data_IF_477279554085
#
_entry.id   IF_477279554085
#
_cell.length_a   1.000
_cell.length_b   1.000
_cell.length_c   1.000
_cell.angle_alpha   90.00
_cell.angle_beta   90.00
_cell.angle_gamma   90.00
#
_symmetry.space_group_name_H-M   'P 1'
#
loop_
_entity.id
_entity.type
_entity.pdbx_description
1 polymer ?
#
# COMPACT_ATOMS: atom_id res chain seq x y z
N UNK A 1 0.29 -27.89 -0.56
CA UNK A 1 -0.75 -28.20 -1.72
C UNK A 1 0.42 -27.55 -3.19
N UNK A 2 -0.26 -28.36 -4.38
CA UNK A 2 0.45 -27.80 -5.62
C UNK A 2 0.07 -26.53 -5.89
N UNK A 3 0.56 -25.84 -6.36
CA UNK A 3 0.56 -24.42 -6.41
C UNK A 3 -0.62 -23.64 -6.32
N UNK A 4 -1.56 -23.72 -5.48
CA UNK A 4 -3.26 -23.18 -5.78
C UNK A 4 -3.84 -23.76 -7.15
N UNK A 5 -3.28 -24.83 -7.81
CA UNK A 5 -3.95 -25.40 -9.06
C UNK A 5 -4.75 -26.15 -9.07
N UNK A 6 -6.07 -25.83 -9.99
CA UNK A 6 -7.36 -27.03 -9.38
C UNK A 6 -7.31 -27.09 -10.98
N UNK A 7 -7.41 -28.73 -10.85
CA UNK A 7 -7.60 -29.49 -12.27
C UNK A 7 -8.98 -29.40 -12.79
N UNK A 8 -9.15 -29.47 -13.59
CA UNK A 8 -10.89 -28.92 -14.39
C UNK A 8 -11.18 -30.06 -14.00
N UNK A 9 -12.86 -30.09 -13.77
CA UNK A 9 -13.85 -31.14 -13.81
C UNK A 9 -14.58 -31.27 -14.28
N UNK A 10 -15.28 -32.46 -15.39
CA UNK A 10 -16.22 -32.31 -16.03
C UNK A 10 -17.37 -33.01 -15.53
N UNK A 11 -18.95 -33.16 -16.00
CA UNK A 11 -19.64 -33.99 -15.23
C UNK A 11 -19.89 -35.05 -17.02
N UNK A 12 -20.08 -36.33 -16.85
CA UNK A 12 -20.04 -37.10 -17.59
C UNK A 12 -21.17 -37.75 -17.65
N UNK A 13 -22.04 -38.29 -18.47
CA UNK A 13 -23.22 -39.23 -18.01
C UNK A 13 -22.93 -40.70 -18.40
N UNK A 14 -22.64 -41.14 -17.30
CA UNK A 14 -22.09 -43.02 -17.78
C UNK A 14 -23.20 -44.09 -17.65
N UNK A 15 -24.35 -43.75 -17.31
CA UNK A 15 -25.39 -44.37 -17.57
C UNK A 15 -26.98 -43.54 -17.70
N UNK A 16 -27.65 -44.47 -17.92
CA UNK A 16 -29.27 -43.79 -18.12
C UNK A 16 -29.44 -43.27 -16.71
N UNK A 17 -29.01 -43.41 -15.28
CA UNK A 17 -29.06 -43.23 -14.28
C UNK A 17 -28.38 -42.91 -13.18
N UNK A 18 -26.98 -42.74 -13.81
CA UNK A 18 -25.84 -42.13 -13.18
C UNK A 18 -24.99 -40.79 -14.22
N UNK A 19 -24.86 -39.93 -13.64
CA UNK A 19 -23.18 -38.61 -14.25
C UNK A 19 -21.98 -39.00 -12.94
N UNK A 20 -21.20 -39.32 -13.66
CA UNK A 20 -19.80 -39.10 -12.40
C UNK A 20 -18.96 -37.58 -13.45
N UNK A 21 -17.86 -37.52 -12.21
CA UNK A 21 -16.84 -36.52 -12.26
C UNK A 21 -15.88 -37.14 -12.85
N UNK A 22 -15.46 -36.39 -13.61
CA UNK A 22 -14.01 -37.15 -14.06
C UNK A 22 -13.61 -35.50 -14.36
N UNK A 23 -12.35 -36.16 -13.79
CA UNK A 23 -11.13 -35.01 -14.31
C UNK A 23 -10.64 -34.56 -15.65
N UNK A 24 -10.60 -33.69 -16.37
CA UNK A 24 -10.36 -33.12 -17.90
C UNK A 24 -8.96 -32.86 -18.39
N UNK A 25 -7.93 -33.42 -17.75
CA UNK A 25 -6.71 -32.95 -18.01
C UNK A 25 -5.99 -32.55 -19.38
N UNK A 26 -5.27 -31.24 -19.50
CA UNK A 26 -4.76 -30.93 -20.75
C UNK A 26 -3.34 -32.34 -20.81
N UNK A 27 -3.38 -32.34 -22.65
CA UNK A 27 -2.10 -32.63 -22.26
C UNK A 27 -0.53 -32.11 -21.37
N UNK A 28 -0.48 -30.74 -21.79
CA UNK A 28 0.40 -30.30 -20.66
C UNK A 28 0.29 -30.81 -18.89
N UNK A 29 -0.59 -30.74 -18.82
CA UNK A 29 -0.76 -31.99 -17.43
C UNK A 29 -0.56 -33.40 -17.34
N UNK A 30 -0.96 -33.59 -18.47
CA UNK A 30 -0.15 -35.75 -18.89
C UNK A 30 0.92 -35.77 -18.87
N UNK A 31 1.43 -34.60 -19.66
CA UNK A 31 3.20 -34.70 -19.83
C UNK A 31 4.01 -34.40 -18.37
N UNK A 32 3.08 -33.49 -17.53
CA UNK A 32 3.79 -33.22 -15.89
C UNK A 32 3.71 -34.52 -15.21
N UNK A 33 2.34 -34.94 -15.19
CA UNK A 33 2.24 -36.54 -14.56
C UNK A 33 3.51 -37.02 -15.01
N UNK A 34 3.75 -37.51 -16.50
CA UNK A 34 4.37 -38.41 -16.55
C UNK A 34 5.90 -37.98 -16.41
N UNK A 35 6.49 -36.95 -16.21
CA UNK A 35 7.83 -36.35 -16.16
C UNK A 35 7.80 -36.65 -14.57
N UNK A 36 6.52 -36.17 -13.55
CA UNK A 36 6.70 -36.51 -12.22
C UNK A 36 7.10 -38.27 -11.73
N UNK A 37 6.31 -39.19 -12.82
CA UNK A 37 6.55 -40.48 -12.63
C UNK A 37 8.05 -40.89 -12.86
N UNK A 38 8.76 -40.23 -13.81
CA UNK A 38 10.06 -40.14 -14.02
C UNK A 38 10.78 -39.91 -12.97
N UNK A 39 10.73 -39.10 -12.39
CA UNK A 39 11.71 -38.13 -11.62
C UNK A 39 11.39 -38.93 -9.89
N UNK A 40 10.19 -38.97 -9.75
CA UNK A 40 10.28 -40.07 -8.28
C UNK A 40 10.98 -41.75 -8.70
N UNK A 41 10.60 -42.10 -9.87
CA UNK A 41 11.84 -43.04 -9.76
C UNK A 41 13.30 -43.16 -9.65
N UNK A 42 13.35 -42.35 -10.20
CA UNK A 42 14.93 -41.95 -9.80
C UNK A 42 15.39 -41.14 -9.00
N UNK A 43 14.60 -40.27 -8.76
CA UNK A 43 15.27 -39.89 -7.05
C UNK A 43 14.47 -40.22 -5.41
N UNK A 44 14.24 -40.86 -5.77
CA UNK A 44 12.90 -41.24 -4.46
C UNK A 44 12.43 -40.23 -3.46
N UNK A 45 12.49 -39.02 -3.88
CA UNK A 45 11.89 -37.83 -2.86
C UNK A 45 10.62 -37.78 -3.90
N UNK A 46 9.39 -37.24 -3.33
CA UNK A 46 8.15 -37.21 -3.69
C UNK A 46 8.41 -35.62 -3.96
N UNK A 47 8.23 -35.09 -2.33
CA UNK A 47 7.96 -33.59 -2.60
C UNK A 47 8.86 -32.82 -3.32
N UNK A 48 10.24 -32.91 -3.47
CA UNK A 48 11.21 -32.28 -4.60
C UNK A 48 10.58 -32.26 -5.94
N UNK A 49 10.11 -33.34 -5.90
CA UNK A 49 9.43 -33.72 -7.55
C UNK A 49 8.51 -33.24 -8.00
N UNK A 50 7.46 -33.03 -7.16
CA UNK A 50 6.25 -32.68 -6.89
C UNK A 50 6.76 -30.86 -6.73
N UNK A 51 7.74 -30.03 -6.37
CA UNK A 51 8.20 -28.56 -6.51
C UNK A 51 8.69 -28.80 -7.63
N UNK A 52 9.67 -29.62 -8.32
CA UNK A 52 10.02 -29.38 -9.71
C UNK A 52 8.96 -29.34 -10.66
N UNK A 53 8.29 -29.84 -11.04
CA UNK A 53 7.08 -30.48 -11.67
C UNK A 53 5.96 -29.25 -11.96
N UNK A 54 5.90 -29.14 -10.48
CA UNK A 54 4.34 -27.97 -10.24
C UNK A 54 4.48 -26.95 -9.16
N UNK A 55 5.58 -26.18 -9.31
CA UNK A 55 6.11 -25.15 -8.22
C UNK A 55 5.72 -25.28 -6.98
N UNK A 56 7.02 -24.34 -6.26
CA UNK A 56 6.51 -24.23 -4.94
C UNK A 56 6.02 -23.34 -4.72
N UNK A 57 4.50 -23.51 -4.51
CA UNK A 57 3.63 -22.38 -3.89
C UNK A 57 3.97 -21.46 -2.92
N UNK A 58 4.23 -22.37 -1.51
CA UNK A 58 4.59 -21.62 -0.70
C UNK A 58 6.14 -20.25 -0.63
N UNK A 59 7.02 -21.27 -1.54
CA UNK A 59 8.46 -20.26 -2.24
C UNK A 59 7.82 -18.89 -2.87
N UNK A 60 6.98 -19.31 -4.26
CA UNK A 60 6.27 -17.72 -4.79
C UNK A 60 5.48 -17.67 -3.83
N UNK A 61 4.95 -17.68 -3.28
CA UNK A 61 4.07 -16.68 -2.19
C UNK A 61 5.12 -16.33 -1.01
N UNK A 62 6.15 -16.48 -0.74
CA UNK A 62 6.66 -15.72 -0.20
C UNK A 62 7.65 -14.76 -0.48
N UNK A 63 7.96 -15.06 -1.98
CA UNK A 63 9.30 -13.90 -2.92
C UNK A 63 7.95 -12.80 -3.40
N UNK A 64 6.80 -13.40 -3.41
CA UNK A 64 5.40 -12.43 -3.55
C UNK A 64 5.42 -11.50 -2.75
N UNK A 65 5.11 -11.78 -1.14
CA UNK A 65 4.93 -11.28 -0.38
C UNK A 65 6.11 -10.15 0.21
N UNK A 66 7.53 -10.76 0.08
CA UNK A 66 8.43 -10.10 0.12
C UNK A 66 8.72 -8.68 -0.69
N UNK A 67 8.64 -8.94 -2.38
CA UNK A 67 8.27 -8.20 -3.36
C UNK A 67 7.14 -7.10 -2.70
N UNK A 68 5.62 -7.19 -2.45
CA UNK A 68 4.60 -6.87 -1.92
C UNK A 68 5.11 -5.70 -0.78
N UNK A 69 6.28 -6.37 0.36
CA UNK A 69 6.78 -5.59 1.36
C UNK A 69 7.73 -4.37 0.95
N UNK A 70 8.46 -4.83 -0.10
CA UNK A 70 9.46 -3.58 -0.17
C UNK A 70 8.81 -2.47 -1.00
N UNK A 71 7.79 -2.68 -1.91
CA UNK A 71 7.24 -1.53 -2.46
C UNK A 71 6.30 -0.68 -1.23
N UNK A 72 5.72 -1.50 -0.34
CA UNK A 72 4.78 -0.67 0.56
C UNK A 72 6.29 -0.18 1.68
N UNK A 73 7.03 -0.70 1.56
CA UNK A 73 8.16 0.42 2.41
C UNK A 73 8.51 1.44 1.82
N UNK A 74 8.79 1.01 0.82
CA UNK A 74 9.19 2.23 -0.24
C UNK A 74 8.44 3.34 0.14
N UNK A 75 7.02 3.42 0.08
CA UNK A 75 5.95 3.98 -0.31
C UNK A 75 5.22 4.90 1.02
N UNK A 76 5.95 3.95 1.85
CA UNK A 76 5.91 4.09 3.56
C UNK A 76 6.64 5.48 3.86
N UNK A 77 8.17 5.27 3.22
CA UNK A 77 8.95 6.29 3.49
C UNK A 77 9.07 7.53 2.65
N UNK A 78 8.65 7.04 1.47
CA UNK A 78 7.65 8.58 0.13
C UNK A 78 7.17 9.51 1.33
N UNK A 79 5.84 8.94 1.34
CA UNK A 79 4.49 9.72 2.36
C UNK A 79 5.09 9.97 3.85
N UNK A 80 6.14 9.19 4.46
CA UNK A 80 6.77 10.16 5.78
C UNK A 80 7.30 11.32 5.47
N UNK A 81 7.96 10.99 4.29
CA UNK A 81 8.92 12.59 3.70
C UNK A 81 8.45 13.43 3.24
N UNK A 82 6.93 13.50 2.59
CA UNK A 82 5.86 14.54 2.20
C UNK A 82 5.22 15.11 3.26
N UNK A 83 5.25 14.47 3.96
CA UNK A 83 4.27 14.97 5.29
C UNK A 83 5.03 15.77 6.42
N UNK A 84 6.27 15.12 6.27
CA UNK A 84 7.52 15.68 7.56
C UNK A 84 7.78 17.33 7.19
N UNK A 85 7.87 17.49 5.20
CA UNK A 85 8.45 18.68 4.59
C UNK A 85 6.71 19.52 4.74
N UNK A 86 5.83 19.03 4.38
CA UNK A 86 4.48 19.78 4.83
C UNK A 86 4.62 20.33 5.78
N UNK A 87 4.93 19.69 7.25
CA UNK A 87 4.46 20.13 8.26
C UNK A 87 5.68 21.10 8.70
N UNK A 88 7.06 20.76 8.00
CA UNK A 88 8.05 21.91 8.33
C UNK A 88 7.59 23.56 7.13
N UNK A 89 7.35 23.46 6.30
CA UNK A 89 6.51 24.45 5.79
C UNK A 89 5.13 24.97 6.31
N UNK A 90 4.30 23.97 6.64
CA UNK A 90 3.39 25.25 7.76
C UNK A 90 3.82 25.48 8.93
N UNK A 91 4.55 25.06 9.86
CA UNK A 91 5.93 25.86 10.84
C UNK A 91 6.04 27.09 10.41
N UNK A 92 7.07 26.87 9.54
CA UNK A 92 7.11 28.64 9.14
C UNK A 92 5.78 29.40 8.25
N UNK A 93 5.32 29.24 7.98
CA UNK A 93 3.92 30.08 7.17
C UNK A 93 3.27 30.64 8.96
N UNK A 94 3.11 29.55 9.84
CA UNK A 94 2.64 30.01 11.09
C UNK A 94 3.20 30.73 11.83
N UNK A 95 4.77 30.61 11.81
CA UNK A 95 5.89 31.61 11.99
C UNK A 95 5.57 33.14 11.50
N UNK A 96 5.90 32.82 10.19
CA UNK A 96 5.34 34.44 9.44
C UNK A 96 3.74 35.07 9.80
N UNK A 97 3.32 34.30 9.90
CA UNK A 97 1.60 34.99 10.19
C UNK A 97 1.69 35.53 11.59
N UNK A 98 2.19 34.41 12.53
CA UNK A 98 2.36 34.97 14.08
C UNK A 98 2.87 36.85 13.98
N UNK A 99 4.02 36.72 13.38
CA UNK A 99 5.13 38.02 13.21
C UNK A 99 4.07 39.48 12.74
N UNK A 100 3.56 38.81 11.43
CA UNK A 100 2.68 39.43 10.74
C UNK A 100 1.11 40.38 11.74
N UNK A 101 0.87 39.21 12.80
CA UNK A 101 -0.21 39.65 13.28
C UNK A 101 0.17 40.43 14.56
N UNK A 102 1.37 40.26 15.39
CA UNK A 102 1.98 41.11 16.13
C UNK A 102 2.12 42.54 15.82
N UNK A 103 2.58 42.63 14.80
CA UNK A 103 2.91 43.83 14.13
C UNK A 103 1.70 44.83 13.99
N UNK A 104 1.12 44.02 13.43
CA UNK A 104 -0.49 44.23 13.17
C UNK A 104 -0.91 44.83 14.37
N UNK A 105 -1.06 44.48 15.59
CA UNK A 105 -1.83 44.43 16.79
C UNK A 105 -0.78 45.59 17.39
N UNK A 106 -0.07 45.71 17.77
CA UNK A 106 1.05 46.66 17.67
C UNK A 106 0.72 47.55 17.31
N UNK A 107 0.90 48.08 15.78
CA UNK A 107 0.06 48.90 14.96
C UNK A 107 -1.15 49.31 15.15
N UNK A 108 -2.30 48.60 15.29
CA UNK A 108 -2.95 49.07 15.72
C UNK A 108 -3.74 50.29 17.59
N UNK A 109 -2.76 49.29 18.60
CA UNK A 109 -2.79 49.69 19.69
C UNK A 109 -1.97 51.53 19.54
N UNK A 110 -0.96 51.69 18.83
CA UNK A 110 -0.11 52.66 18.33
C UNK A 110 -1.01 53.97 17.90
N UNK A 111 -1.72 53.70 17.10
CA UNK A 111 -3.00 54.47 16.48
C UNK A 111 -4.25 54.06 17.13
N UNK A 112 -5.04 53.98 17.83
CA UNK A 112 -5.30 54.67 18.69
C UNK A 112 -5.26 55.30 19.84
N UNK A 113 -4.21 55.05 20.63
CA UNK A 113 -3.18 55.83 21.65
C UNK A 113 -3.10 57.33 20.65
N UNK A 114 -2.55 57.17 19.43
CA UNK A 114 -2.19 58.42 18.76
C UNK A 114 -3.36 59.00 18.31
N UNK A 115 -4.97 58.81 18.32
CA UNK A 115 -6.11 59.20 17.66
C UNK A 115 -7.24 59.69 19.27
N UNK A 116 -6.70 59.13 20.59
CA UNK A 116 -7.38 59.15 21.77
C UNK A 116 -6.41 60.63 21.96
N UNK A 117 -5.00 61.00 22.25
CA UNK A 117 -4.17 62.01 22.09
C UNK A 117 -4.74 63.07 21.27
N UNK A 118 -4.52 62.68 20.31
CA UNK A 118 -5.08 63.67 19.34
C UNK A 118 -6.88 64.42 19.76
N UNK A 119 -7.41 64.00 20.00
CA UNK A 119 -8.85 64.00 20.70
C UNK A 119 -8.62 65.43 22.14
N UNK A 120 -7.82 64.41 22.61
CA UNK A 120 -7.79 65.72 23.66
C UNK A 120 -6.92 66.77 23.77
N UNK A 121 -6.17 66.78 22.79
CA UNK A 121 -5.30 68.13 22.52
C UNK A 121 -6.34 68.97 21.53
N UNK A 122 -7.13 68.59 21.10
CA UNK A 122 -7.97 69.25 20.06
C UNK A 122 -9.07 70.21 21.49
N UNK A 123 -9.45 69.44 22.48
CA UNK A 123 -10.49 69.39 22.92
C UNK A 123 -9.33 70.49 24.21
N UNK A 124 -8.36 70.62 24.24
CA UNK A 124 -7.93 71.10 25.65
C UNK A 124 -7.61 72.62 24.90
N UNK A 125 -7.48 72.70 23.52
CA UNK A 125 -7.20 74.08 22.69
C UNK A 125 -8.75 74.93 22.43
N UNK A 126 -9.67 74.29 22.13
CA UNK A 126 -10.95 74.40 22.09
C UNK A 126 -11.63 75.46 23.76
N UNK A 127 -11.10 75.13 24.46
CA UNK A 127 -11.32 76.34 25.59
C UNK A 127 -10.53 77.02 26.41
#
# INVERSE_FOLDING_TARGET
>A
MLSGYKFKKVRRRVSKRSTQVFFDFTEAEVIKFITLSQLISKTNKLDDSINEVWGDSKAQSERDIKSELEILSDDFYKFLFEAEDSIFQLKRSNQSLQKRVKYLTERLYTLENEKDSSILNKLKRGF
#
